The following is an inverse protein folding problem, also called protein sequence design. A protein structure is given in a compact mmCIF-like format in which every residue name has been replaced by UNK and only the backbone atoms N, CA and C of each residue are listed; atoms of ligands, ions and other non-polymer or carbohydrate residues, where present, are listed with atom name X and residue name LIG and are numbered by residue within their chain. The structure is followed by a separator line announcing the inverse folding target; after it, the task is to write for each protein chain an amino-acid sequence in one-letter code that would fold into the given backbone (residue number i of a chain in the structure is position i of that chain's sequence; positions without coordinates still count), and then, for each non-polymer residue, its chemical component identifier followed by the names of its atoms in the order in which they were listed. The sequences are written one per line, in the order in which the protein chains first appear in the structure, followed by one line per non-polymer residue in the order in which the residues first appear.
data_IF_827490403464
#
_entry.id   IF_827490403464
#
_cell.length_a   1.000
_cell.length_b   1.000
_cell.length_c   1.000
_cell.angle_alpha   90.00
_cell.angle_beta   90.00
_cell.angle_gamma   90.00
#
_symmetry.space_group_name_H-M   'P 1'
#
loop_
_entity.id
_entity.type
_entity.pdbx_description
1 polymer ?
#
# COMPACT_ATOMS: atom_id res chain seq x y z
N UNK A 1 -28.38 -18.51 -12.34
CA UNK A 1 -27.31 -17.42 -11.42
C UNK A 1 -26.31 -18.09 -11.48
N UNK A 2 -25.36 -17.12 -12.29
CA UNK A 2 -23.61 -17.80 -12.63
C UNK A 2 -23.31 -17.77 -10.89
N UNK A 3 -22.48 -18.89 -10.93
CA UNK A 3 -21.83 -19.52 -9.16
C UNK A 3 -20.05 -18.67 -9.46
N UNK A 4 -20.26 -18.95 -11.00
CA UNK A 4 -18.44 -18.92 -10.74
C UNK A 4 -17.82 -17.32 -10.81
N UNK A 5 -18.72 -16.33 -10.82
CA UNK A 5 -18.10 -14.88 -10.24
C UNK A 5 -18.35 -15.31 -8.59
N UNK A 6 -18.60 -15.93 -7.70
CA UNK A 6 -18.78 -16.02 -6.66
C UNK A 6 -17.93 -16.70 -5.79
N UNK A 7 -17.66 -17.79 -6.61
CA UNK A 7 -16.56 -18.78 -6.04
C UNK A 7 -14.57 -18.00 -6.33
N UNK A 8 -14.73 -17.36 -7.61
CA UNK A 8 -13.67 -16.65 -8.05
C UNK A 8 -13.57 -15.24 -6.72
N UNK A 9 -14.49 -14.45 -6.43
CA UNK A 9 -14.83 -13.77 -5.51
C UNK A 9 -14.37 -14.44 -3.94
N UNK A 10 -14.90 -15.37 -3.95
CA UNK A 10 -14.62 -16.05 -2.52
C UNK A 10 -13.21 -16.93 -2.67
N UNK A 11 -12.47 -17.03 -3.87
CA UNK A 11 -10.93 -17.48 -3.72
C UNK A 11 -10.10 -16.14 -3.63
N UNK A 12 -10.54 -15.37 -4.20
CA UNK A 12 -10.03 -13.82 -4.00
C UNK A 12 -9.22 -13.72 -2.20
N UNK A 13 -10.90 -13.17 -1.67
CA UNK A 13 -10.97 -13.02 -0.67
C UNK A 13 -10.26 -13.78 0.66
N UNK A 14 -10.00 -15.29 0.50
CA UNK A 14 -9.17 -16.35 0.92
C UNK A 14 -7.55 -16.04 0.66
N UNK A 15 -7.43 -15.63 -0.20
CA UNK A 15 -5.86 -15.20 -0.93
C UNK A 15 -5.54 -13.94 0.03
N UNK A 16 -6.15 -13.12 -0.30
CA UNK A 16 -5.81 -11.53 0.93
C UNK A 16 -6.06 -12.43 2.31
N UNK A 17 -6.77 -12.70 2.69
CA UNK A 17 -6.26 -13.17 4.25
C UNK A 17 -5.66 -13.50 4.25
N UNK A 18 -5.14 -14.98 3.82
CA UNK A 18 -3.83 -15.54 3.78
C UNK A 18 -2.68 -15.13 4.24
N UNK A 19 -2.41 -14.22 2.54
CA UNK A 19 -1.63 -13.03 2.62
C UNK A 19 -1.21 -12.14 4.50
N UNK A 20 -2.17 -12.05 4.09
CA UNK A 20 -2.53 -10.72 5.70
C UNK A 20 -2.09 -11.71 7.18
N UNK A 21 -2.21 -12.47 7.18
CA UNK A 21 -2.06 -13.35 8.40
C UNK A 21 -0.35 -13.05 8.54
N UNK A 22 -0.07 -13.26 7.65
CA UNK A 22 1.54 -13.98 7.75
C UNK A 22 2.41 -12.18 7.56
N UNK A 23 1.57 -10.95 6.96
CA UNK A 23 2.20 -9.81 6.84
C UNK A 23 1.31 -8.71 7.92
N UNK A 24 1.16 -9.23 9.34
CA UNK A 24 1.03 -8.25 10.37
C UNK A 24 1.66 -7.26 10.76
N UNK A 25 1.39 -6.27 10.77
CA UNK A 25 2.13 -4.73 10.95
C UNK A 25 1.92 -4.60 12.37
N UNK A 26 2.48 -3.68 13.30
CA UNK A 26 2.82 -3.50 14.74
C UNK A 26 3.41 -1.54 14.78
N UNK A 27 3.61 -1.30 15.40
CA UNK A 27 3.65 0.42 15.79
C UNK A 27 5.06 0.30 15.17
N UNK A 28 5.85 -0.07 15.46
CA UNK A 28 7.43 -0.23 14.98
C UNK A 28 7.88 -0.71 13.82
N UNK A 29 7.08 -1.57 13.02
CA UNK A 29 6.90 -2.07 11.84
C UNK A 29 5.50 -2.40 11.23
N UNK A 30 4.50 -0.93 10.82
CA UNK A 30 3.43 -0.79 10.55
C UNK A 30 3.91 -1.66 9.02
N UNK A 31 2.07 -2.39 8.61
CA UNK A 31 2.33 -2.90 7.56
C UNK A 31 1.86 -1.72 6.61
N UNK A 32 2.80 -1.68 5.28
CA UNK A 32 2.62 -0.44 3.96
C UNK A 32 1.77 -1.45 2.87
N UNK A 33 0.25 -1.01 2.97
CA UNK A 33 -0.89 -1.52 2.44
C UNK A 33 -0.86 -0.76 0.68
N UNK A 34 -0.97 -1.35 0.25
CA UNK A 34 -1.25 -0.31 -1.29
C UNK A 34 -2.40 -0.83 -1.83
N UNK A 35 -3.00 -0.02 -2.66
CA UNK A 35 -4.32 0.17 -3.50
C UNK A 35 -4.14 0.58 -4.93
N UNK A 36 -4.52 0.58 -5.75
CA UNK A 36 -4.64 0.97 -7.62
C UNK A 36 -6.74 0.90 -7.42
N UNK A 37 -6.79 1.94 -8.01
CA UNK A 37 -8.47 1.51 -8.17
C UNK A 37 -8.17 2.31 -9.91
N UNK A 38 -9.08 2.06 -10.75
CA UNK A 38 -9.32 2.67 -12.08
C UNK A 38 -8.41 4.03 -12.64
N UNK A 39 -8.13 4.89 -11.21
CA UNK A 39 -8.26 6.19 -11.62
C UNK A 39 -7.07 6.58 -10.36
N UNK A 40 -6.98 5.55 -9.15
CA UNK A 40 -6.15 6.47 -8.45
C UNK A 40 -5.36 5.49 -8.03
N UNK A 41 -4.01 5.70 -7.26
CA UNK A 41 -3.26 4.98 -6.51
C UNK A 41 -2.96 5.20 -5.08
N UNK A 42 -3.38 4.83 -4.13
CA UNK A 42 -2.39 5.03 -2.78
C UNK A 42 -2.42 3.99 -1.84
N UNK A 43 -1.49 4.54 -0.87
CA UNK A 43 -0.52 3.83 0.11
C UNK A 43 -1.06 4.13 1.68
N UNK A 44 -1.00 3.70 2.77
CA UNK A 44 -1.51 3.04 3.59
C UNK A 44 -0.38 2.51 4.49
N UNK A 45 -0.46 3.16 6.11
CA UNK A 45 0.45 2.92 7.17
C UNK A 45 -0.53 2.55 8.04
N UNK A 46 -0.47 0.70 8.47
CA UNK A 46 -1.40 0.32 9.46
C UNK A 46 -0.65 -0.57 10.75
N UNK A 47 -1.09 -0.35 11.94
CA UNK A 47 -0.87 -0.83 12.84
C UNK A 47 -1.99 -1.79 13.28
N UNK A 48 -1.53 -3.47 12.68
CA UNK A 48 -2.51 -4.21 13.03
C UNK A 48 -3.34 -4.59 13.96
N UNK A 49 -2.24 -4.33 15.74
CA UNK A 49 -2.02 -4.45 16.90
C UNK A 49 -3.21 -3.62 17.84
N UNK A 50 -3.25 -2.20 17.11
CA UNK A 50 -3.66 -1.57 17.46
C UNK A 50 -5.05 -1.23 16.67
N UNK A 51 -5.11 -1.48 15.50
CA UNK A 51 -6.43 -1.41 14.53
C UNK A 51 -6.60 0.38 14.02
N UNK A 52 -5.29 0.53 14.11
CA UNK A 52 -4.94 2.35 13.77
C UNK A 52 -4.52 2.35 12.22
N UNK A 53 -4.78 2.94 11.15
CA UNK A 53 -4.24 3.59 10.34
C UNK A 53 -3.77 5.23 11.09
N UNK A 54 -1.92 4.37 10.40
CA UNK A 54 -0.84 5.39 11.37
C UNK A 54 -0.98 6.45 9.97
N UNK A 55 -0.60 6.52 8.95
CA UNK A 55 -0.54 7.45 7.49
C UNK A 55 -1.44 6.93 6.84
N UNK A 56 -1.67 8.06 5.37
CA UNK A 56 -2.13 7.32 3.97
C UNK A 56 -2.07 8.70 3.29
N UNK A 57 -1.88 8.44 2.34
CA UNK A 57 -1.34 9.42 1.04
C UNK A 57 -1.88 8.50 -0.43
N UNK A 58 -2.59 9.42 -1.54
CA UNK A 58 -2.88 8.54 -2.91
C UNK A 58 -2.85 10.05 -3.60
N UNK A 59 -3.13 9.33 -4.41
CA UNK A 59 -3.07 10.56 -6.05
C UNK A 59 -4.43 11.70 -5.60
N UNK A 60 -5.34 10.95 -4.68
CA UNK A 60 -6.19 12.43 -4.70
C UNK A 60 -6.24 13.12 -3.48
N UNK A 61 -4.89 12.77 -2.71
CA UNK A 61 -4.84 13.45 -1.54
C UNK A 61 -4.09 15.34 -1.50
N UNK A 62 -4.79 16.33 -1.65
CA UNK A 62 -3.85 17.29 -1.19
C UNK A 62 -1.94 17.25 -1.23
N UNK A 63 -1.99 18.27 -2.15
CA UNK A 63 -0.51 17.97 -2.25
C UNK A 63 0.26 16.93 -3.01
N UNK A 64 -0.42 16.18 -3.61
CA UNK A 64 0.07 15.68 -4.61
C UNK A 64 0.10 15.95 -5.81
N UNK A 65 1.31 16.36 -6.30
CA UNK A 65 1.99 16.82 -7.34
C UNK A 65 1.66 15.95 -8.73
N UNK A 66 1.24 14.96 -8.76
CA UNK A 66 1.06 14.16 -9.86
C UNK A 66 -0.43 13.30 -9.51
N UNK A 67 -1.36 13.41 -10.60
CA UNK A 67 -2.82 13.46 -10.32
C UNK A 67 -2.55 11.78 -11.41
N UNK A 68 -3.48 10.68 -11.22
CA UNK A 68 -4.32 9.70 -11.79
C UNK A 68 -3.42 8.58 -11.51
N UNK A 69 -3.48 7.31 -12.61
CA UNK A 69 -2.83 6.65 -12.01
C UNK A 69 -1.63 6.58 -13.34
N UNK A 70 -0.23 6.97 -12.98
CA UNK A 70 0.96 6.50 -13.71
C UNK A 70 2.36 6.39 -12.87
N UNK A 71 3.11 5.99 -13.58
CA UNK A 71 4.60 5.69 -12.36
C UNK A 71 5.18 6.59 -12.01
N UNK A 72 4.83 7.96 -12.40
CA UNK A 72 5.68 9.06 -12.04
C UNK A 72 4.78 9.30 -10.75
N UNK A 73 3.46 9.44 -10.60
CA UNK A 73 2.18 9.19 -10.05
C UNK A 73 2.62 8.46 -8.33
N UNK A 74 2.82 7.55 -8.80
CA UNK A 74 2.99 5.85 -8.01
C UNK A 74 4.55 6.18 -7.41
N UNK A 75 5.53 6.62 -7.81
CA UNK A 75 6.80 7.39 -7.47
C UNK A 75 6.21 8.58 -6.28
N UNK A 76 6.04 9.49 -6.55
CA UNK A 76 4.98 10.14 -5.81
C UNK A 76 4.79 9.67 -4.53
N UNK A 77 3.34 9.17 -4.67
CA UNK A 77 2.55 8.43 -3.48
C UNK A 77 3.88 7.32 -2.50
N UNK A 78 4.72 6.97 -2.91
CA UNK A 78 5.67 6.27 -2.46
C UNK A 78 6.60 6.74 -1.34
N UNK A 79 7.08 8.21 -2.49
CA UNK A 79 8.04 9.13 -1.38
C UNK A 79 7.44 9.72 -0.56
N UNK A 80 5.65 10.25 -0.68
CA UNK A 80 5.15 10.99 0.30
C UNK A 80 4.60 9.97 1.46
N UNK A 81 4.27 8.77 0.93
CA UNK A 81 4.26 7.74 2.06
C UNK A 81 5.23 7.63 3.49
N UNK A 82 6.70 7.54 2.54
CA UNK A 82 8.43 7.56 3.27
C UNK A 82 8.46 8.78 3.91
N UNK A 83 8.01 9.54 3.62
CA UNK A 83 8.25 11.15 4.74
C UNK A 83 7.37 11.08 5.42
N UNK A 84 5.99 10.98 5.26
CA UNK A 84 4.61 10.74 6.77
C UNK A 84 5.18 9.91 7.56
N UNK A 85 6.02 8.09 7.07
CA UNK A 85 6.82 7.17 8.15
C UNK A 85 7.58 8.21 8.77
N UNK A 86 8.64 9.02 8.28
CA UNK A 86 9.47 9.38 8.80
C UNK A 86 9.49 10.48 10.30
N UNK A 87 8.45 11.26 9.51
CA UNK A 87 7.73 11.83 10.73
C UNK A 87 7.20 11.41 11.82
N UNK A 88 6.77 9.97 12.12
CA UNK A 88 6.57 9.10 12.95
C UNK A 88 7.50 8.25 13.18
N UNK A 89 8.86 8.54 12.98
CA UNK A 89 10.19 8.16 13.67
C UNK A 89 10.10 6.54 12.84
N UNK A 90 9.31 6.41 11.58
CA UNK A 90 9.40 4.65 11.34
C UNK A 90 10.33 4.57 10.35
N UNK A 91 10.87 3.70 10.27
CA UNK A 91 12.19 3.49 8.89
C UNK A 91 11.76 2.37 8.79
N UNK A 92 11.26 1.30 9.12
CA UNK A 92 10.96 -0.09 8.16
C UNK A 92 9.80 -0.52 8.63
N UNK A 93 8.94 -1.04 7.76
CA UNK A 93 7.65 -1.47 7.28
C UNK A 93 7.30 -2.97 6.67
N UNK A 94 6.27 -3.19 6.71
CA UNK A 94 6.07 -4.63 5.89
C UNK A 94 4.81 -4.38 5.11
N UNK A 95 5.99 -4.57 3.43
CA UNK A 95 5.20 -4.20 2.56
C UNK A 95 4.03 -4.97 1.66
N UNK A 96 2.91 -4.69 2.04
CA UNK A 96 1.23 -5.99 2.02
C UNK A 96 1.22 -5.25 -0.07
N UNK A 97 0.98 -5.89 -0.71
CA UNK A 97 0.94 -5.61 -2.37
C UNK A 97 -0.74 -6.15 -2.50
N UNK A 98 -1.08 -6.68 -1.22
CA UNK A 98 -2.27 -7.32 -1.69
C UNK A 98 -2.58 -8.08 -2.49
N UNK A 99 -3.49 -7.71 -3.75
CA UNK A 99 -4.23 -9.00 -4.73
C UNK A 99 -3.25 -8.44 -6.15
N UNK A 100 -2.46 -7.06 -5.72
CA UNK A 100 -1.70 -6.87 -7.03
C UNK A 100 -0.48 -7.17 -7.07
N UNK A 101 -0.04 -7.56 -8.74
CA UNK A 101 1.42 -8.48 -8.84
C UNK A 101 2.28 -7.18 -8.15
N UNK A 102 3.42 -7.41 -8.25
CA UNK A 102 4.86 -6.63 -7.75
C UNK A 102 5.25 -6.36 -9.06
N UNK A 103 4.92 -5.73 -9.99
CA UNK A 103 5.17 -5.29 -11.13
C UNK A 103 4.64 -3.49 -11.32
N UNK A 104 5.10 -2.84 -12.49
CA UNK A 104 4.85 -1.82 -12.88
C UNK A 104 4.13 -0.72 -11.89
N UNK A 105 3.59 -0.27 -11.70
CA UNK A 105 2.95 0.83 -10.83
C UNK A 105 2.99 0.48 -9.57
N UNK A 106 2.97 -0.84 -8.98
CA UNK A 106 2.80 -1.21 -7.41
C UNK A 106 4.43 -1.23 -6.99
N UNK A 107 5.46 -1.41 -8.57
CA UNK A 107 6.88 -1.79 -7.63
C UNK A 107 7.64 -0.41 -8.00
N UNK A 108 6.76 0.81 -9.07
CA UNK A 108 7.35 2.20 -9.17
C UNK A 108 6.88 2.72 -7.47
N UNK A 109 5.91 2.57 -7.34
CA UNK A 109 5.43 2.69 -5.98
C UNK A 109 6.66 2.98 -4.76
N UNK A 110 6.88 1.05 -4.33
CA UNK A 110 7.89 0.86 -3.67
C UNK A 110 9.09 1.29 -4.06
N UNK A 111 9.66 1.33 -5.58
CA UNK A 111 10.74 2.48 -5.22
C UNK A 111 10.41 3.52 -4.82
N UNK A 112 10.24 4.07 -4.83
CA UNK A 112 9.94 5.75 -4.31
C UNK A 112 10.08 5.61 -3.15
N UNK A 113 9.04 4.87 -2.33
CA UNK A 113 9.25 4.81 -1.15
C UNK A 113 10.94 4.66 -0.44
N UNK A 114 11.27 3.58 -0.88
CA UNK A 114 12.81 2.53 -1.01
C UNK A 114 13.84 4.20 -1.24
N UNK A 115 13.56 4.64 -2.29
CA UNK A 115 14.42 5.54 -2.28
C UNK A 115 14.65 6.45 -1.38
N UNK A 116 13.27 7.31 -0.73
CA UNK A 116 13.36 8.28 0.05
C UNK A 116 13.18 7.41 1.55
N UNK A 117 13.82 6.43 1.69
CA UNK A 117 14.83 5.85 2.63
C UNK A 117 13.72 4.83 3.42
N UNK A 118 12.76 4.46 3.49
CA UNK A 118 11.74 2.99 4.00
C UNK A 118 12.66 1.91 3.30
N UNK A 119 12.67 1.09 4.62
CA UNK A 119 12.81 -0.18 4.47
C UNK A 119 11.93 -1.42 4.48
N UNK A 120 11.90 -2.32 3.58
CA UNK A 120 11.35 -3.65 3.51
C UNK A 120 11.48 -3.96 2.14
#
# INVERSE_FOLDING_TARGET
MDNSKRKRRKARLSRVMRVRKKLRGDAQKPRLSVSKTNSHIYAQLIDDEAGLTLAGFGTQSKGCSEKGKSKAAARVVGKQIAELAKERKIDTVIFDRGRFKFHGLIAELAAGARDAGLQF
#
